data_IF_925979777507
#
_entry.id   IF_925979777507
#
_cell.length_a   1.000
_cell.length_b   1.000
_cell.length_c   1.000
_cell.angle_alpha   90.00
_cell.angle_beta   90.00
_cell.angle_gamma   90.00
#
_symmetry.space_group_name_H-M   'P 1'
#
loop_
_entity.id
_entity.type
_entity.pdbx_description
1 polymer ?
#
# COMPACT_ATOMS: atom_id res chain seq x y z
N UNK A 1 45.23 52.87 43.12
CA UNK A 1 44.47 53.65 43.05
C UNK A 1 44.19 54.03 41.66
N UNK A 2 43.03 54.08 40.84
CA UNK A 2 42.42 54.89 39.93
C UNK A 2 42.32 53.88 38.47
N UNK A 3 41.29 53.22 37.95
CA UNK A 3 41.41 52.95 37.02
C UNK A 3 41.00 54.16 35.52
N UNK A 4 41.59 53.97 34.62
CA UNK A 4 41.27 54.82 33.23
C UNK A 4 41.05 54.05 31.92
N UNK A 5 39.80 53.69 31.34
CA UNK A 5 39.42 53.65 30.18
C UNK A 5 39.61 54.51 28.90
N UNK A 6 39.36 53.54 27.78
CA UNK A 6 39.29 54.77 26.74
C UNK A 6 40.32 55.36 25.81
N UNK A 7 39.98 55.00 24.42
CA UNK A 7 39.55 54.94 23.01
C UNK A 7 40.02 55.48 22.22
N UNK A 8 39.37 55.12 20.90
CA UNK A 8 39.86 55.51 19.51
C UNK A 8 40.53 55.55 19.15
N UNK A 9 41.26 54.96 17.65
CA UNK A 9 41.59 55.93 16.75
C UNK A 9 40.98 55.16 15.24
N UNK A 10 40.46 56.27 14.59
CA UNK A 10 40.26 56.37 13.07
C UNK A 10 40.84 56.06 12.07
N UNK A 11 40.51 56.02 10.91
CA UNK A 11 40.62 56.24 9.47
C UNK A 11 41.24 54.93 8.67
N UNK A 12 40.83 54.79 7.41
CA UNK A 12 40.13 54.77 6.24
C UNK A 12 40.54 54.29 5.22
N UNK A 13 39.42 54.25 4.04
CA UNK A 13 39.47 54.07 2.78
C UNK A 13 40.05 52.79 1.71
N UNK A 14 39.03 51.88 1.22
CA UNK A 14 39.05 51.56 0.23
C UNK A 14 40.26 50.98 -0.99
N UNK A 15 40.14 50.11 -1.51
CA UNK A 15 40.13 49.52 -2.60
C UNK A 15 39.58 48.28 -2.84
N UNK A 16 38.11 48.45 -3.87
CA UNK A 16 37.60 47.19 -4.11
C UNK A 16 38.91 46.61 -5.65
N UNK A 17 38.87 45.18 -5.63
CA UNK A 17 39.88 44.57 -7.08
C UNK A 17 38.96 42.96 -6.91
N UNK A 18 38.02 43.47 -8.35
CA UNK A 18 37.77 42.18 -7.99
C UNK A 18 39.23 41.35 -9.29
N UNK A 19 39.25 39.43 -8.92
CA UNK A 19 39.62 38.48 -9.20
C UNK A 19 38.97 37.16 -9.38
N UNK A 20 38.24 37.28 -10.64
CA UNK A 20 37.45 36.20 -11.26
C UNK A 20 38.11 34.88 -11.14
N UNK A 21 38.68 33.85 -10.65
CA UNK A 21 38.27 32.19 -10.91
C UNK A 21 37.79 31.26 -9.61
N UNK A 22 36.78 30.98 -9.95
CA UNK A 22 36.64 29.59 -9.60
C UNK A 22 34.81 29.35 -9.80
N UNK A 23 35.21 27.94 -10.91
CA UNK A 23 33.48 27.63 -11.41
C UNK A 23 32.85 26.54 -10.24
N UNK A 24 32.27 27.28 -9.27
CA UNK A 24 30.65 27.28 -8.71
C UNK A 24 30.21 26.66 -9.75
N UNK A 25 29.70 25.60 -9.88
CA UNK A 25 28.67 24.80 -11.20
C UNK A 25 27.84 24.84 -9.78
N UNK A 26 27.15 26.35 -9.71
CA UNK A 26 25.32 25.99 -9.03
C UNK A 26 24.92 24.69 -9.15
N UNK A 27 25.03 23.37 -8.96
CA UNK A 27 23.88 22.51 -9.29
C UNK A 27 22.81 23.00 -9.18
N UNK A 28 21.45 23.01 -10.04
CA UNK A 28 20.41 23.71 -10.33
C UNK A 28 19.39 22.69 -9.17
N UNK A 29 19.33 23.71 -8.43
CA UNK A 29 17.96 22.96 -7.17
C UNK A 29 17.21 22.19 -7.83
N UNK A 30 17.08 21.11 -7.58
CA UNK A 30 15.73 20.06 -8.22
C UNK A 30 14.74 21.11 -8.13
N UNK A 31 13.67 21.43 -8.73
CA UNK A 31 12.70 22.07 -8.73
C UNK A 31 11.80 20.93 -8.21
N UNK A 32 11.43 21.34 -7.17
CA UNK A 32 10.28 20.50 -6.42
C UNK A 32 9.54 20.31 -7.05
N UNK A 33 8.48 19.36 -7.25
CA UNK A 33 7.49 19.21 -8.29
C UNK A 33 6.70 19.80 -7.14
N UNK A 34 5.89 20.50 -7.28
CA UNK A 34 4.26 20.90 -6.72
C UNK A 34 3.25 19.93 -7.08
N UNK A 35 2.74 18.86 -5.92
CA UNK A 35 1.89 18.17 -6.37
C UNK A 35 0.51 18.48 -5.38
N UNK A 36 -0.49 18.43 -5.70
CA UNK A 36 -2.05 18.65 -4.86
C UNK A 36 -1.95 17.31 -4.33
N UNK A 37 -2.38 18.02 -2.64
CA UNK A 37 -2.63 17.21 -1.73
C UNK A 37 -4.00 17.33 -0.88
N UNK A 38 -4.77 18.68 -1.04
CA UNK A 38 -5.46 19.03 -0.88
C UNK A 38 -6.95 18.32 -0.59
N UNK A 39 -6.92 17.54 -1.18
CA UNK A 39 -8.02 15.91 -1.42
C UNK A 39 -7.52 14.96 -0.71
N UNK A 40 -6.26 14.68 0.05
CA UNK A 40 -5.40 13.56 0.33
C UNK A 40 -6.62 13.08 1.82
N UNK A 41 -6.88 12.01 2.46
CA UNK A 41 -7.31 11.95 3.12
C UNK A 41 -7.00 10.58 3.77
N UNK A 42 -7.15 10.08 5.21
CA UNK A 42 -6.94 8.77 5.36
C UNK A 42 -7.85 7.86 6.02
N UNK A 43 -8.51 8.99 7.42
CA UNK A 43 -9.96 8.22 7.66
C UNK A 43 -11.32 8.03 6.80
N UNK A 44 -11.54 6.88 6.97
CA UNK A 44 -12.88 6.38 6.35
C UNK A 44 -13.79 6.75 7.07
N UNK A 45 -14.96 7.10 6.06
CA UNK A 45 -16.30 7.17 7.40
C UNK A 45 -16.57 5.63 7.27
N UNK A 46 -16.77 5.32 8.75
CA UNK A 46 -17.15 3.60 9.25
C UNK A 46 -18.60 3.65 8.77
N UNK A 47 -18.62 3.44 7.75
CA UNK A 47 -19.91 3.19 6.80
C UNK A 47 -20.15 1.76 7.01
N UNK A 48 -21.31 1.55 8.16
CA UNK A 48 -22.21 1.02 8.44
C UNK A 48 -21.25 -0.25 7.80
N UNK A 49 -21.01 -1.42 8.53
CA UNK A 49 -20.75 -2.93 7.37
C UNK A 49 -21.45 -3.14 6.04
N UNK A 50 -22.77 -2.65 6.28
CA UNK A 50 -23.46 -2.57 4.41
C UNK A 50 -22.70 -2.43 3.29
N UNK A 51 -21.82 -1.44 3.77
CA UNK A 51 -20.97 -1.05 2.34
C UNK A 51 -19.82 -2.18 2.16
N UNK A 52 -19.18 -2.38 3.20
CA UNK A 52 -18.16 -3.41 3.20
C UNK A 52 -18.36 -4.82 2.86
N UNK A 53 -19.79 -5.08 3.46
CA UNK A 53 -20.47 -6.07 2.62
C UNK A 53 -21.02 -6.03 1.13
N UNK A 54 -20.32 -6.08 0.71
CA UNK A 54 -20.50 -6.75 -0.98
C UNK A 54 -21.45 -7.60 -0.83
N UNK A 55 -22.27 -8.03 -2.29
CA UNK A 55 -23.52 -8.51 -2.31
C UNK A 55 -23.94 -9.73 -1.76
N UNK A 56 -23.06 -10.43 -1.28
CA UNK A 56 -23.13 -11.96 -0.28
C UNK A 56 -22.79 -11.87 1.22
N UNK A 57 -22.39 -10.62 2.06
CA UNK A 57 -21.81 -10.16 3.07
C UNK A 57 -20.52 -10.24 3.39
N UNK A 58 -19.96 -9.82 2.48
CA UNK A 58 -18.12 -9.83 2.24
C UNK A 58 -17.75 -8.81 3.45
N UNK A 59 -16.99 -9.03 4.46
CA UNK A 59 -16.08 -8.35 5.30
C UNK A 59 -14.78 -8.31 5.05
N UNK A 60 -14.03 -7.62 3.85
CA UNK A 60 -12.65 -6.88 4.13
C UNK A 60 -12.92 -5.72 5.64
N UNK A 61 -11.95 -6.53 6.52
CA UNK A 61 -11.70 -5.33 7.72
C UNK A 61 -10.89 -4.55 7.56
N UNK A 62 -10.11 -4.16 6.20
CA UNK A 62 -8.51 -3.13 6.20
C UNK A 62 -8.72 -2.13 7.03
N UNK A 63 -10.01 -1.52 6.46
CA UNK A 63 -10.47 0.18 5.94
C UNK A 63 -10.90 0.56 8.02
N UNK A 64 -11.62 -0.48 8.57
CA UNK A 64 -11.41 -0.83 10.09
C UNK A 64 -10.84 -0.43 10.94
N UNK A 65 -9.41 -1.67 10.74
CA UNK A 65 -7.95 -1.70 11.24
C UNK A 65 -7.54 -0.60 10.93
N UNK A 66 -7.29 -0.05 9.99
CA UNK A 66 -6.56 1.01 9.44
C UNK A 66 -7.38 2.17 10.37
N UNK A 67 -8.67 2.58 10.19
CA UNK A 67 -9.42 4.04 11.35
C UNK A 67 -8.49 3.18 12.84
N UNK A 68 -8.73 2.14 13.40
CA UNK A 68 -8.60 1.61 14.87
C UNK A 68 -6.64 1.70 14.85
N UNK A 69 -5.78 1.69 13.47
CA UNK A 69 -4.22 1.77 13.56
C UNK A 69 -4.42 3.86 13.74
N UNK A 70 -4.79 4.75 13.11
CA UNK A 70 -4.70 6.38 12.95
C UNK A 70 -5.12 6.40 14.56
N UNK A 71 -5.78 5.80 15.08
CA UNK A 71 -6.32 6.78 16.21
C UNK A 71 -5.42 6.07 17.57
N UNK A 72 -4.71 4.84 17.20
CA UNK A 72 -3.39 4.88 18.46
C UNK A 72 -2.46 5.20 17.92
N UNK A 73 -1.83 5.52 16.52
CA UNK A 73 -0.61 5.88 16.22
C UNK A 73 -1.12 7.52 15.47
N UNK A 74 -1.21 8.78 16.13
CA UNK A 74 -1.27 10.05 15.49
C UNK A 74 0.12 10.49 14.08
N UNK A 75 0.93 9.40 14.51
CA UNK A 75 2.20 9.83 12.99
C UNK A 75 1.95 8.96 12.08
N UNK A 76 0.65 8.35 12.12
CA UNK A 76 0.38 7.61 10.92
C UNK A 76 0.00 7.67 9.62
N UNK A 77 -1.32 8.83 9.80
CA UNK A 77 -1.61 10.08 9.13
C UNK A 77 -0.59 10.80 8.45
N UNK A 78 0.28 11.43 9.04
CA UNK A 78 1.53 11.98 8.03
C UNK A 78 2.47 11.17 7.07
N UNK A 79 2.60 9.71 8.02
CA UNK A 79 3.27 8.59 7.22
C UNK A 79 2.83 8.47 5.97
N UNK A 80 1.64 7.50 5.94
CA UNK A 80 0.45 8.10 4.64
C UNK A 80 0.59 8.99 3.87
N UNK A 81 0.51 10.13 4.34
CA UNK A 81 0.60 11.73 3.78
C UNK A 81 1.62 11.38 2.78
N UNK A 82 2.79 11.76 3.17
CA UNK A 82 4.58 11.55 3.18
C UNK A 82 4.52 10.30 1.75
N UNK A 83 3.79 9.70 1.89
CA UNK A 83 4.27 8.20 1.15
C UNK A 83 3.11 9.14 -0.53
N UNK A 84 1.72 9.03 -0.22
CA UNK A 84 0.99 9.57 -0.90
C UNK A 84 1.54 10.91 -2.06
N UNK A 85 1.88 11.87 -1.63
CA UNK A 85 2.57 12.80 -2.12
C UNK A 85 3.78 12.79 -2.77
N UNK A 86 4.76 11.53 -2.17
CA UNK A 86 6.01 10.84 -2.89
C UNK A 86 5.87 10.08 -4.02
N UNK A 87 4.90 9.45 -4.12
CA UNK A 87 3.83 8.73 -5.30
C UNK A 87 3.36 9.42 -6.21
N UNK A 88 2.88 10.94 -5.68
CA UNK A 88 1.96 11.83 -7.03
C UNK A 88 3.74 12.38 -7.52
N UNK A 89 4.66 12.84 -6.63
CA UNK A 89 5.78 13.30 -7.13
C UNK A 89 6.77 12.56 -8.07
N UNK A 90 6.25 11.66 -7.76
CA UNK A 90 7.07 10.29 -9.11
C UNK A 90 6.21 10.54 -10.25
N UNK A 91 5.12 10.22 -9.84
CA UNK A 91 4.44 10.34 -11.41
C UNK A 91 4.27 11.61 -11.76
N UNK A 92 4.48 12.36 -11.83
CA UNK A 92 4.67 13.92 -12.34
C UNK A 92 5.96 14.40 -12.54
N UNK A 93 7.03 13.39 -12.07
CA UNK A 93 8.45 13.97 -12.61
C UNK A 93 8.81 13.05 -13.85
N UNK A 94 7.73 12.17 -14.28
CA UNK A 94 7.56 10.91 -15.22
C UNK A 94 6.86 11.58 -16.68
N UNK A 95 5.96 12.60 -16.49
CA UNK A 95 5.29 13.23 -17.52
C UNK A 95 6.15 14.08 -18.44
N UNK A 96 6.10 14.05 -19.59
CA UNK A 96 6.93 14.55 -20.64
C UNK A 96 6.52 16.06 -20.50
N UNK A 97 7.63 16.71 -20.27
CA UNK A 97 7.92 18.10 -20.37
C UNK A 97 6.72 19.39 -21.40
N UNK A 98 5.77 18.56 -23.03
CA UNK A 98 4.98 18.97 -23.74
C UNK A 98 4.46 17.80 -23.74
N UNK A 99 2.95 18.45 -23.24
CA UNK A 99 1.93 17.89 -23.56
C UNK A 99 1.54 18.65 -24.81
N UNK A 100 1.31 18.19 -25.39
CA UNK A 100 0.70 19.74 -26.61
C UNK A 100 -0.61 20.38 -26.28
N UNK A 101 -0.17 22.00 -26.24
CA UNK A 101 -0.91 23.32 -25.58
C UNK A 101 -2.16 23.30 -25.22
N UNK A 102 -2.73 22.20 -24.44
CA UNK A 102 -3.82 22.43 -23.79
C UNK A 102 -3.71 23.14 -22.49
N UNK A 103 -3.96 23.88 -22.23
CA UNK A 103 -4.65 25.25 -21.19
C UNK A 103 -4.42 24.54 -19.73
N UNK A 104 -3.58 24.69 -18.93
CA UNK A 104 -2.98 24.49 -17.66
C UNK A 104 -4.41 25.21 -16.78
N UNK A 105 -5.02 24.31 -16.06
CA UNK A 105 -6.30 24.33 -15.52
C UNK A 105 -7.23 22.85 -15.35
N UNK A 106 -6.46 21.90 -15.05
CA UNK A 106 -6.89 20.69 -14.63
C UNK A 106 -7.78 20.48 -13.54
N UNK A 107 -8.50 20.78 -12.64
CA UNK A 107 -9.74 20.42 -11.77
C UNK A 107 -9.43 18.85 -12.07
N UNK A 108 -9.58 17.98 -10.92
CA UNK A 108 -9.71 16.96 -10.87
C UNK A 108 -10.66 16.59 -11.90
N UNK A 109 -10.98 15.19 -12.75
CA UNK A 109 -12.29 14.78 -13.32
C UNK A 109 -11.79 14.77 -14.75
N UNK A 110 -10.99 14.04 -15.23
CA UNK A 110 -10.42 14.01 -16.93
C UNK A 110 -10.33 12.40 -16.77
N UNK A 111 -10.82 11.42 -17.52
CA UNK A 111 -10.70 10.29 -18.29
C UNK A 111 -9.42 9.57 -18.27
N UNK A 112 -9.09 8.38 -17.92
CA UNK A 112 -7.96 7.93 -18.36
C UNK A 112 -7.79 7.35 -19.90
N UNK A 113 -6.95 8.38 -20.38
CA UNK A 113 -6.19 7.71 -21.64
C UNK A 113 -5.10 7.77 -21.40
N UNK A 114 -4.22 8.23 -20.63
CA UNK A 114 -2.73 8.26 -20.35
C UNK A 114 -2.17 7.28 -19.96
N UNK A 115 -1.50 6.03 -20.57
CA UNK A 115 -0.83 4.59 -20.25
C UNK A 115 0.08 5.05 -18.65
N UNK A 116 -0.17 3.76 -17.84
CA UNK A 116 0.72 4.26 -16.79
C UNK A 116 2.45 4.34 -17.30
N UNK A 117 2.38 5.67 -16.37
CA UNK A 117 3.98 6.14 -16.24
C UNK A 117 4.67 5.37 -16.27
N UNK A 118 5.97 4.92 -17.24
CA UNK A 118 6.81 3.93 -16.98
C UNK A 118 8.00 4.00 -15.69
N UNK A 119 7.88 3.61 -14.62
CA UNK A 119 8.29 3.72 -13.58
C UNK A 119 9.91 3.44 -13.37
N UNK A 120 10.51 2.75 -14.30
CA UNK A 120 11.86 1.95 -14.42
C UNK A 120 12.13 0.99 -13.83
N UNK A 121 11.66 0.30 -12.96
CA UNK A 121 11.90 -0.65 -12.12
C UNK A 121 11.57 -2.07 -12.55
N UNK A 122 11.13 -2.29 -13.78
CA UNK A 122 10.55 -3.05 -14.67
C UNK A 122 10.05 -4.76 -13.62
N UNK A 123 10.21 -5.52 -13.61
CA UNK A 123 9.29 -6.70 -12.79
C UNK A 123 10.04 -6.77 -11.52
N UNK A 124 8.92 -6.55 -10.30
CA UNK A 124 9.32 -6.86 -9.29
C UNK A 124 8.95 -8.32 -8.66
N UNK A 125 10.04 -9.16 -8.29
CA UNK A 125 9.79 -9.91 -6.99
C UNK A 125 9.45 -9.88 -5.95
N UNK A 126 8.49 -10.19 -5.29
CA UNK A 126 8.45 -10.30 -3.84
C UNK A 126 8.24 -11.65 -3.31
N UNK A 127 9.08 -11.77 -2.81
CA UNK A 127 9.57 -13.21 -1.81
C UNK A 127 8.33 -13.17 -1.01
N UNK A 128 7.65 -14.12 -0.62
CA UNK A 128 6.35 -14.55 0.32
C UNK A 128 6.79 -15.52 1.87
N UNK A 129 6.12 -15.14 2.81
CA UNK A 129 6.37 -15.60 3.74
C UNK A 129 5.07 -15.97 3.93
N UNK A 130 4.42 -17.31 4.18
CA UNK A 130 3.33 -17.70 5.00
C UNK A 130 3.07 -18.54 6.10
N UNK A 131 2.54 -17.75 7.05
CA UNK A 131 2.21 -18.03 8.47
C UNK A 131 1.27 -18.71 8.74
N UNK A 132 1.06 -20.38 8.35
CA UNK A 132 -0.62 -21.04 9.06
C UNK A 132 -0.67 -21.30 10.62
N UNK A 133 -1.59 -20.52 11.16
CA UNK A 133 -1.67 -20.44 12.46
C UNK A 133 -3.10 -21.70 12.54
N UNK A 134 -3.45 -22.49 12.89
CA UNK A 134 -4.21 -23.73 12.94
C UNK A 134 -4.36 -24.01 14.27
N UNK A 135 -5.72 -24.50 14.42
CA UNK A 135 -6.30 -24.82 15.95
C UNK A 135 -6.78 -26.49 15.55
N UNK A 136 -6.95 -26.02 14.38
CA UNK A 136 -7.64 -28.29 13.79
C UNK A 136 -6.46 -28.07 12.16
N UNK A 137 -7.30 -29.88 12.37
CA UNK A 137 -6.66 -30.19 11.09
C UNK A 137 -7.05 -29.55 9.63
N UNK A 138 -8.34 -28.96 9.53
CA UNK A 138 -8.71 -28.20 8.15
C UNK A 138 -8.00 -26.70 8.58
N UNK A 139 -7.65 -26.07 9.58
CA UNK A 139 -7.21 -25.03 9.38
C UNK A 139 -5.23 -25.11 9.42
N UNK A 140 -4.74 -25.97 9.29
CA UNK A 140 -3.63 -26.47 9.02
C UNK A 140 -3.18 -26.76 7.19
N UNK A 141 -3.82 -25.64 6.52
CA UNK A 141 -4.23 -26.23 5.01
C UNK A 141 -2.84 -26.72 4.23
N UNK A 142 -2.76 -27.00 3.42
CA UNK A 142 -1.69 -27.99 2.88
C UNK A 142 -0.77 -26.71 1.81
N UNK A 143 -0.08 -27.86 1.42
CA UNK A 143 1.03 -26.60 0.45
C UNK A 143 0.49 -26.61 -1.01
N UNK A 144 -0.73 -27.87 -1.09
CA UNK A 144 -0.72 -27.23 -2.45
C UNK A 144 -2.02 -26.47 -2.34
N UNK A 145 -2.84 -26.08 -1.33
CA UNK A 145 -3.53 -24.71 -1.12
C UNK A 145 -2.69 -23.91 -1.10
N UNK A 146 -1.29 -23.52 -0.43
CA UNK A 146 -0.50 -22.43 -0.60
C UNK A 146 0.11 -22.16 -1.77
N UNK A 147 0.21 -23.08 -2.61
CA UNK A 147 0.72 -22.70 -3.85
C UNK A 147 0.21 -22.10 -5.32
N UNK A 148 -1.30 -22.99 -4.88
CA UNK A 148 -2.04 -22.93 -5.67
C UNK A 148 -2.53 -20.74 -5.65
N UNK A 149 -2.34 -20.25 -3.98
CA UNK A 149 -2.65 -18.47 -4.03
C UNK A 149 -1.79 -18.12 -4.44
N UNK A 150 -0.37 -18.41 -4.46
CA UNK A 150 0.97 -17.98 -5.42
C UNK A 150 0.80 -18.07 -6.67
N UNK A 151 0.15 -19.01 -7.49
CA UNK A 151 0.10 -18.84 -8.68
C UNK A 151 -1.13 -17.95 -9.08
N UNK A 152 -2.29 -17.90 -8.06
CA UNK A 152 -2.95 -17.18 -8.26
C UNK A 152 -3.08 -15.21 -8.39
N UNK A 153 -2.19 -15.13 -7.20
CA UNK A 153 -1.20 -14.11 -6.93
C UNK A 153 -0.55 -13.75 -8.83
N UNK A 154 0.19 -14.39 -8.95
CA UNK A 154 1.14 -13.71 -10.46
C UNK A 154 0.31 -13.96 -11.62
N UNK A 155 -1.25 -14.49 -11.45
CA UNK A 155 -2.16 -14.79 -12.55
C UNK A 155 -2.48 -13.09 -12.34
N UNK A 156 -3.10 -12.87 -11.15
CA UNK A 156 -4.25 -11.78 -11.36
C UNK A 156 -3.09 -10.23 -11.35
N UNK A 157 -1.89 -10.37 -10.86
CA UNK A 157 -0.91 -8.98 -11.05
C UNK A 157 -0.01 -9.14 -12.03
N UNK A 158 -0.14 -9.85 -13.17
CA UNK A 158 0.55 -10.08 -14.14
C UNK A 158 -0.39 -10.24 -15.18
N UNK A 159 -2.18 -10.06 -15.41
CA UNK A 159 -3.03 -9.91 -16.18
C UNK A 159 -3.26 -10.89 -16.93
N UNK A 160 -3.05 -12.39 -16.32
CA UNK A 160 -2.96 -14.02 -16.93
C UNK A 160 -3.74 -14.38 -16.78
N UNK A 161 -4.67 -13.91 -15.40
CA UNK A 161 -5.90 -14.94 -15.36
C UNK A 161 -6.88 -14.95 -16.66
N UNK A 162 -7.43 -16.54 -16.40
CA UNK A 162 -8.09 -16.72 -17.27
C UNK A 162 -9.53 -16.04 -17.57
N UNK A 163 -10.28 -15.98 -16.06
CA UNK A 163 -11.19 -14.55 -16.28
C UNK A 163 -11.30 -13.06 -16.61
N UNK A 164 -10.02 -12.71 -17.00
CA UNK A 164 -9.58 -11.24 -17.52
C UNK A 164 -10.41 -10.81 -18.47
N UNK A 165 -10.90 -12.31 -19.49
CA UNK A 165 -12.12 -12.14 -21.05
C UNK A 165 -13.18 -11.77 -20.65
N UNK A 166 -14.05 -11.86 -18.93
CA UNK A 166 -15.01 -11.79 -18.41
C UNK A 166 -15.35 -9.74 -18.25
N UNK A 167 -14.15 -9.01 -18.14
CA UNK A 167 -13.93 -7.29 -18.44
C UNK A 167 -14.91 -7.11 -19.58
N UNK A 168 -15.64 -6.29 -18.95
CA UNK A 168 -16.70 -5.86 -20.08
C UNK A 168 -15.71 -4.97 -21.00
N UNK A 169 -16.30 -4.53 -21.75
CA UNK A 169 -15.21 -3.46 -23.43
C UNK A 169 -14.99 -2.53 -23.18
N UNK A 170 -15.79 -2.06 -22.52
CA UNK A 170 -15.76 -0.37 -22.32
C UNK A 170 -14.25 -0.61 -21.30
N UNK A 171 -14.13 -1.05 -20.09
CA UNK A 171 -12.70 -1.01 -19.70
C UNK A 171 -11.47 -2.21 -20.19
N UNK A 172 -11.64 -2.54 -20.92
CA UNK A 172 -10.89 -3.54 -21.77
C UNK A 172 -9.09 -2.90 -21.88
N UNK A 173 -9.39 -1.73 -22.25
CA UNK A 173 -8.17 -1.14 -22.29
C UNK A 173 -7.83 -0.39 -21.17
N UNK A 174 -8.55 -0.51 -19.93
CA UNK A 174 -7.74 -0.14 -18.62
C UNK A 174 -7.07 -1.29 -17.71
N UNK A 175 -7.52 -2.62 -18.82
CA UNK A 175 -6.88 -3.95 -17.70
C UNK A 175 -5.39 -3.93 -17.40
N UNK A 176 -4.47 -3.51 -16.13
CA UNK A 176 -2.92 -3.42 -16.20
C UNK A 176 -2.56 -4.75 -15.59
N UNK A 177 -1.36 -4.95 -16.35
CA UNK A 177 -0.24 -5.57 -16.17
C UNK A 177 0.35 -4.98 -14.78
N UNK A 178 0.80 -5.19 -13.96
CA UNK A 178 1.60 -4.47 -12.90
C UNK A 178 3.09 -4.97 -12.12
N UNK A 179 3.44 -5.79 -13.42
CA UNK A 179 4.82 -6.54 -13.40
C UNK A 179 5.11 -6.70 -11.74
N UNK A 180 3.97 -7.24 -10.84
CA UNK A 180 4.95 -7.93 -9.68
C UNK A 180 4.28 -9.35 -9.96
N UNK A 181 5.38 -9.87 -9.80
CA UNK A 181 6.39 -11.18 -9.46
C UNK A 181 5.97 -11.52 -7.73
N UNK A 182 5.45 -13.30 -7.32
CA UNK A 182 5.45 -13.71 -6.26
C UNK A 182 6.31 -14.97 -6.03
N UNK A 183 7.47 -15.49 -5.28
CA UNK A 183 8.08 -16.46 -4.88
C UNK A 183 7.53 -16.80 -3.42
N UNK A 184 6.92 -18.36 -3.12
CA UNK A 184 7.21 -18.28 -1.72
C UNK A 184 8.58 -18.67 -1.59
N UNK A 185 8.56 -17.95 -0.52
CA UNK A 185 10.11 -18.16 0.60
C UNK A 185 10.00 -18.88 1.80
N UNK A 186 9.06 -18.74 2.56
CA UNK A 186 8.92 -20.10 3.74
C UNK A 186 7.40 -20.00 3.70
N UNK A 187 7.33 -21.18 4.63
CA UNK A 187 5.66 -21.45 5.17
C UNK A 187 6.08 -21.85 6.80
N UNK A 188 5.87 -20.98 7.35
CA UNK A 188 5.52 -21.36 8.93
C UNK A 188 4.41 -21.73 9.46
N UNK A 189 4.27 -22.78 10.53
CA UNK A 189 2.88 -23.38 10.92
C UNK A 189 3.38 -23.84 12.48
N UNK A 190 2.17 -22.82 12.75
CA UNK A 190 2.19 -22.60 14.26
C UNK A 190 1.05 -23.02 14.68
N UNK A 191 0.83 -24.50 15.75
CA UNK A 191 -0.55 -24.82 16.30
C UNK A 191 -0.42 -24.41 17.40
N UNK A 192 -1.95 -23.82 17.58
CA UNK A 192 -2.86 -22.68 18.65
C UNK A 192 -3.99 -23.48 19.30
N UNK A 193 -4.37 -23.10 20.41
CA UNK A 193 -5.35 -23.21 21.15
C UNK A 193 -6.57 -22.33 21.08
N UNK A 194 -6.46 -21.12 20.22
CA UNK A 194 -7.57 -20.23 20.04
C UNK A 194 -8.27 -20.40 18.60
N UNK A 195 -9.46 -20.75 19.43
CA UNK A 195 -10.44 -21.13 17.78
C UNK A 195 -11.03 -19.76 16.98
N UNK A 196 -10.05 -18.35 17.56
CA UNK A 196 -10.81 -17.23 16.36
C UNK A 196 -9.18 -16.12 16.95
N UNK A 197 -9.13 -15.11 16.25
CA UNK A 197 -7.78 -14.34 16.44
C UNK A 197 -8.37 -12.57 16.49
N UNK A 198 -9.48 -12.72 15.51
CA UNK A 198 -9.83 -11.02 15.71
C UNK A 198 -8.92 -10.49 14.64
N UNK A 199 -9.33 -8.85 14.08
CA UNK A 199 -8.08 -8.21 13.80
C UNK A 199 -7.70 -7.20 14.78
N UNK A 200 -7.14 -7.65 16.12
CA UNK A 200 -6.04 -7.02 16.57
C UNK A 200 -5.13 -7.24 16.54
N UNK A 201 -4.65 -7.84 15.08
CA UNK A 201 -2.67 -8.32 15.45
C UNK A 201 -2.15 -9.33 16.35
N UNK A 202 -3.14 -10.12 17.16
CA UNK A 202 -2.44 -11.25 18.21
C UNK A 202 -1.86 -12.21 17.44
N UNK A 203 -2.38 -12.61 16.31
CA UNK A 203 -1.19 -13.60 15.53
C UNK A 203 -0.25 -13.31 14.90
N UNK A 204 0.08 -12.10 15.18
CA UNK A 204 1.22 -11.43 14.34
C UNK A 204 2.24 -11.34 15.37
N UNK A 205 2.42 -12.25 16.54
CA UNK A 205 3.08 -12.16 17.90
C UNK A 205 3.30 -13.63 18.24
N UNK A 206 4.23 -13.84 18.52
CA UNK A 206 4.35 -15.07 19.08
C UNK A 206 4.16 -15.27 20.73
N UNK A 207 4.44 -14.12 20.87
CA UNK A 207 3.89 -13.92 22.44
C UNK A 207 1.97 -14.30 22.74
N UNK A 208 2.38 -13.98 22.00
CA UNK A 208 0.36 -14.64 21.84
C UNK A 208 -0.29 -15.62 21.19
N UNK A 209 1.13 -16.39 21.26
CA UNK A 209 0.70 -17.68 20.64
C UNK A 209 0.75 -17.86 18.66
N UNK A 210 0.39 -16.84 18.23
CA UNK A 210 0.74 -16.58 16.87
C UNK A 210 2.72 -16.74 16.10
N UNK A 211 2.44 -16.19 15.21
CA UNK A 211 3.70 -16.05 14.42
C UNK A 211 4.40 -14.34 14.35
N UNK A 212 5.76 -13.83 14.45
CA UNK A 212 6.06 -12.74 14.47
C UNK A 212 6.60 -12.53 13.03
N UNK A 213 6.65 -11.25 12.03
CA UNK A 213 6.59 -11.42 10.94
C UNK A 213 8.48 -11.59 10.89
N UNK A 214 8.46 -11.77 9.64
CA UNK A 214 9.95 -12.50 8.95
C UNK A 214 10.21 -11.03 8.47
N UNK A 215 11.03 -10.61 8.41
CA UNK A 215 11.84 -9.90 7.19
C UNK A 215 11.10 -8.59 6.68
N UNK A 216 10.13 -8.35 7.50
CA UNK A 216 8.76 -7.09 6.75
C UNK A 216 9.59 -6.29 6.30
N UNK A 217 10.79 -5.82 5.74
CA UNK A 217 11.59 -4.74 5.05
C UNK A 217 12.10 -5.36 3.93
N UNK A 218 12.02 -6.75 3.32
CA UNK A 218 11.77 -7.44 1.67
C UNK A 218 11.04 -9.04 1.47
N UNK A 219 10.11 -9.04 2.66
CA UNK A 219 9.44 -9.69 2.33
C UNK A 219 7.67 -9.34 2.78
N UNK A 220 6.91 -10.02 1.80
CA UNK A 220 5.21 -10.11 1.88
C UNK A 220 4.67 -11.35 3.09
N UNK A 221 4.68 -10.85 4.02
CA UNK A 221 4.51 -11.51 5.27
C UNK A 221 2.65 -11.66 5.33
N UNK A 222 2.60 -13.13 5.04
CA UNK A 222 0.81 -13.29 4.71
C UNK A 222 0.34 -14.65 5.93
N UNK A 223 -0.25 -13.88 7.14
CA UNK A 223 -0.97 -14.53 8.10
C UNK A 223 -2.13 -15.46 7.68
N UNK A 224 -1.97 -17.00 7.53
CA UNK A 224 -3.45 -17.93 7.52
C UNK A 224 -4.15 -18.30 8.92
N UNK A 225 -4.86 -17.57 9.08
CA UNK A 225 -5.56 -18.16 10.61
C UNK A 225 -7.08 -17.62 10.58
N UNK A 226 -8.12 -18.53 11.58
CA UNK A 226 -9.20 -18.35 11.22
C UNK A 226 -9.52 -17.09 12.18
N UNK A 227 -9.66 -15.81 11.51
CA UNK A 227 -10.37 -14.54 12.01
C UNK A 227 -11.22 -14.38 13.20
N UNK A 228 -12.89 -15.24 12.34
CA UNK A 228 -13.72 -15.19 12.62
C UNK A 228 -14.71 -14.07 12.69
N UNK A 229 -15.83 -13.59 13.03
CA UNK A 229 -16.74 -12.61 12.63
C UNK A 229 -17.28 -12.74 11.51
N UNK A 230 -17.04 -13.33 10.57
CA UNK A 230 -17.56 -13.12 8.88
C UNK A 230 -16.35 -12.62 8.14
N UNK A 231 -15.02 -12.36 8.77
CA UNK A 231 -14.39 -11.32 7.97
C UNK A 231 -13.12 -12.39 6.96
N UNK A 232 -13.20 -12.31 5.96
CA UNK A 232 -12.40 -12.89 5.12
C UNK A 232 -11.25 -12.72 5.18
N UNK A 233 -10.60 -11.19 4.97
CA UNK A 233 -9.40 -10.75 5.59
C UNK A 233 -9.15 -9.50 5.88
N UNK A 234 -8.06 -8.91 6.15
CA UNK A 234 -7.29 -7.37 6.24
C UNK A 234 -5.88 -7.49 5.94
N UNK A 235 -5.70 -5.95 5.55
CA UNK A 235 -4.08 -5.61 5.45
C UNK A 235 -3.78 -4.73 6.34
N UNK A 236 -2.61 -4.30 6.59
CA UNK A 236 -1.76 -3.30 6.86
C UNK A 236 -1.50 -2.57 5.88
N UNK A 237 -2.21 -0.78 5.59
CA UNK A 237 -1.50 0.05 4.40
C UNK A 237 -0.15 0.21 4.78
N UNK A 238 0.80 0.77 4.08
CA UNK A 238 2.02 1.51 4.06
C UNK A 238 1.97 2.53 5.34
N UNK A 239 3.14 2.06 5.86
CA UNK A 239 3.02 3.11 6.77
C UNK A 239 3.28 3.22 8.15
N UNK A 240 2.42 1.77 8.08
CA UNK A 240 2.13 0.96 9.75
C UNK A 240 3.55 0.80 9.77
N UNK A 241 3.07 -0.29 11.64
CA UNK A 241 4.42 -1.22 11.75
C UNK A 241 5.29 -2.17 11.14
N UNK A 242 6.20 -2.32 11.43
CA UNK A 242 6.99 -3.52 10.76
C UNK A 242 6.86 -4.64 11.45
N UNK A 243 6.42 -4.60 12.62
CA UNK A 243 6.28 -5.91 13.12
C UNK A 243 4.72 -6.62 12.88
N UNK A 244 3.82 -5.71 12.00
CA UNK A 244 2.77 -6.03 11.94
C UNK A 244 2.70 -6.19 10.61
N UNK A 245 2.93 -5.78 9.48
CA UNK A 245 3.24 -5.68 8.69
C UNK A 245 3.29 -6.34 7.17
N UNK A 246 2.13 -6.67 6.58
CA UNK A 246 1.44 -7.56 5.90
C UNK A 246 0.16 -7.90 5.86
N UNK A 247 -0.61 -8.91 5.40
CA UNK A 247 -2.07 -9.11 5.19
C UNK A 247 -2.37 -10.94 6.22
N UNK A 248 -3.38 -10.85 6.39
CA UNK A 248 -4.16 -11.85 7.32
C UNK A 248 -5.25 -12.27 6.28
N UNK A 249 -5.29 -13.21 5.91
CA UNK A 249 -6.64 -14.15 5.20
C UNK A 249 -7.13 -15.22 6.32
N UNK A 250 -8.84 -15.62 6.26
CA UNK A 250 -9.06 -17.10 6.84
C UNK A 250 -8.94 -17.93 5.98
N UNK A 251 -8.50 -19.23 6.17
CA UNK A 251 -7.43 -20.43 5.70
C UNK A 251 -8.97 -20.49 4.71
N UNK A 252 -10.38 -20.92 4.61
CA UNK A 252 -10.94 -21.17 3.92
C UNK A 252 -11.27 -19.78 2.13
N UNK A 253 -10.92 -18.87 2.92
CA UNK A 253 -10.60 -17.43 1.74
C UNK A 253 -9.25 -17.66 0.83
N UNK A 254 -7.90 -18.85 1.13
CA UNK A 254 -6.63 -18.47 0.99
C UNK A 254 -6.63 -19.44 0.03
N UNK A 255 -6.28 -19.44 -1.30
CA UNK A 255 -6.09 -20.19 -2.52
C UNK A 255 -7.20 -20.75 -3.39
N UNK A 256 -6.98 -22.02 -4.06
CA UNK A 256 -8.52 -22.63 -5.07
C UNK A 256 -8.50 -24.05 -4.78
N UNK A 257 -7.60 -24.75 -3.95
CA UNK A 257 -7.88 -26.09 -3.85
C UNK A 257 -7.49 -25.99 -2.34
N UNK A 258 -8.27 -27.40 -1.80
CA UNK A 258 -7.77 -28.01 -0.59
C UNK A 258 -9.39 -27.40 0.59
N UNK A 259 -8.79 -26.79 1.34
CA UNK A 259 -9.57 -25.86 2.07
C UNK A 259 -10.43 -24.77 2.33
N UNK A 260 -11.07 -24.79 1.42
CA UNK A 260 -11.55 -23.42 0.47
C UNK A 260 -13.12 -23.18 0.24
N UNK A 261 -13.69 -22.48 0.19
CA UNK A 261 -15.07 -21.88 0.61
C UNK A 261 -15.65 -21.33 -0.49
N UNK A 262 -16.64 -21.78 -1.21
CA UNK A 262 -17.33 -20.65 -1.75
C UNK A 262 -18.68 -19.73 -1.24
N UNK A 263 -18.20 -18.95 -1.70
CA UNK A 263 -18.12 -18.24 -3.07
C UNK A 263 -16.75 -17.28 -3.48
N UNK A 264 -15.77 -17.70 -2.52
CA UNK A 264 -14.66 -17.17 -1.94
C UNK A 264 -13.72 -18.03 -2.45
N UNK A 265 -13.61 -19.19 -2.98
CA UNK A 265 -12.91 -20.48 -3.48
C UNK A 265 -11.62 -19.97 -4.47
N UNK A 266 -11.36 -18.45 -4.70
CA UNK A 266 -10.97 -18.65 -6.09
C UNK A 266 -9.39 -17.82 -5.71
N UNK A 267 -9.06 -17.90 -4.52
CA UNK A 267 -8.04 -16.85 -4.12
C UNK A 267 -8.04 -15.50 -3.98
N UNK A 268 -8.93 -14.46 -4.58
CA UNK A 268 -9.22 -13.22 -5.05
C UNK A 268 -9.18 -12.50 -3.13
N UNK A 269 -9.78 -13.01 -2.17
CA UNK A 269 -9.65 -12.58 -0.70
C UNK A 269 -7.81 -12.28 -0.64
N UNK A 270 -7.25 -12.89 -0.98
CA UNK A 270 -5.89 -12.48 -0.96
C UNK A 270 -5.25 -11.18 -1.94
N UNK A 271 -5.44 -11.79 -3.24
CA UNK A 271 -5.45 -10.87 -4.22
C UNK A 271 -6.01 -9.48 -3.79
N UNK A 272 -7.48 -9.33 -3.27
CA UNK A 272 -7.42 -8.05 -2.00
C UNK A 272 -6.69 -7.29 -1.17
N UNK A 273 -6.55 -8.01 -0.81
CA UNK A 273 -5.73 -7.28 0.55
C UNK A 273 -3.76 -7.02 0.17
N UNK A 274 -4.10 -8.07 -1.18
CA UNK A 274 -2.36 -7.70 -1.23
C UNK A 274 -2.70 -6.46 -2.06
N UNK A 275 -3.44 -5.78 -2.45
CA UNK A 275 -3.69 -4.60 -3.27
C UNK A 275 -3.35 -3.59 -2.32
N UNK A 276 -4.18 -3.71 -1.31
CA UNK A 276 -4.22 -2.73 -0.03
C UNK A 276 -2.83 -2.50 0.69
N UNK A 277 -2.39 -3.72 0.85
CA UNK A 277 -0.71 -3.75 0.92
C UNK A 277 -0.13 -3.30 0.43
N UNK A 278 -0.25 -2.73 -1.04
CA UNK A 278 0.53 -2.31 -2.49
C UNK A 278 -0.24 -0.03 -2.23
N UNK A 279 -0.97 -0.14 -1.18
CA UNK A 279 -1.71 1.32 -1.14
C UNK A 279 -3.00 1.48 -1.95
N UNK A 280 -3.67 0.35 -2.21
CA UNK A 280 -4.46 0.47 -3.05
C UNK A 280 -5.97 0.69 -1.98
N UNK A 281 -6.67 1.58 -2.51
CA UNK A 281 -8.15 1.69 -1.68
C UNK A 281 -9.70 0.65 -2.22
N UNK A 282 -10.30 0.92 -1.38
CA UNK A 282 -11.86 0.42 -1.65
C UNK A 282 -12.21 1.23 -3.04
N UNK A 283 -12.67 0.68 -4.26
CA UNK A 283 -13.13 1.55 -5.44
C UNK A 283 -14.16 2.69 -4.80
N UNK A 284 -15.12 2.33 -4.05
CA UNK A 284 -15.82 3.18 -3.60
C UNK A 284 -15.16 4.27 -2.72
N UNK A 285 -14.12 4.28 -2.51
CA UNK A 285 -13.65 5.60 -1.88
C UNK A 285 -13.69 5.09 -0.48
N UNK A 286 -14.76 4.26 0.12
CA UNK A 286 -14.97 4.14 1.76
C UNK A 286 -15.80 5.19 2.44
N UNK A 287 -16.41 6.32 1.29
CA UNK A 287 -17.29 7.52 1.55
C UNK A 287 -18.47 8.19 0.91
N UNK A 288 -18.92 6.84 -0.22
CA UNK A 288 -20.01 7.05 -1.15
C UNK A 288 -18.93 8.29 -2.41
N UNK A 289 -19.86 8.73 -2.99
CA UNK A 289 -19.37 10.02 -4.25
C UNK A 289 -18.70 10.98 -3.65
N UNK A 290 -18.29 10.99 -2.34
CA UNK A 290 -17.30 12.32 -1.67
C UNK A 290 -16.52 12.16 -1.41
N UNK A 291 -16.01 10.71 -1.74
CA UNK A 291 -14.60 10.45 -1.60
C UNK A 291 -13.88 9.00 -2.78
N UNK A 292 -12.33 9.43 -2.61
CA UNK A 292 -11.93 8.70 -4.15
C UNK A 292 -11.47 7.60 -3.41
N UNK A 293 -10.74 6.77 -4.89
CA UNK A 293 -10.04 5.54 -4.25
C UNK A 293 -8.14 6.36 -4.52
N UNK A 294 -8.14 7.58 -4.88
CA UNK A 294 -7.07 8.21 -5.83
C UNK A 294 -6.82 7.89 -7.15
N UNK A 295 -7.33 6.93 -7.75
CA UNK A 295 -7.29 6.49 -9.08
C UNK A 295 -7.86 6.60 -10.25
N UNK A 296 -7.42 7.61 -11.02
CA UNK A 296 -8.33 8.65 -11.73
C UNK A 296 -9.08 7.62 -13.01
N UNK A 297 -8.68 6.37 -13.47
CA UNK A 297 -9.25 5.10 -14.28
C UNK A 297 -10.09 4.61 -13.53
N UNK A 298 -10.98 4.68 -12.64
CA UNK A 298 -11.57 3.94 -11.96
C UNK A 298 -12.91 5.09 -11.33
N UNK A 299 -13.81 4.81 -12.25
CA UNK A 299 -15.30 5.28 -11.71
C UNK A 299 -15.85 5.64 -10.77
#
# INVERSE_FOLDING_TARGET
MKKVLLLAAFAALILVSCEKDANETVLPEAQEIQVDMSDFFVYTDEIDNTAAKGPQGKTCATMRVLNEKLRANPGLEQRMYNIEKHTRTFIASKKPDNPGGGNGGGSGGGGGEEPPVDDGLGVINIPVVVHVIYNNANENISNTQINSQIAILNDDFNATNNDSNGVPGEFASLVADSDFTFSLAQVIRVSSTRTSWGTNDAMKFSSNGGSDAVSPATTLNIWVCNIGGGILGYAQFPGGSAATDGIVVSPQFFGSQGYVQAPFDKGRTTTHEVGHWLNLRHIWGDGRCNRDDFVADTP
#
